data_IF_787959432462
#
_entry.id   IF_787959432462
#
_cell.length_a   1.000
_cell.length_b   1.000
_cell.length_c   1.000
_cell.angle_alpha   90.00
_cell.angle_beta   90.00
_cell.angle_gamma   90.00
#
_symmetry.space_group_name_H-M   'P 1'
#
loop_
_entity.id
_entity.type
_entity.pdbx_description
1 polymer ?
#
# COMPACT_ATOMS: atom_id res chain seq x y z
N UNK A 1 4.33 3.36 6.83
CA UNK A 1 4.22 2.41 6.09
C UNK A 1 3.74 1.58 7.61
N UNK A 2 4.61 1.48 8.62
CA UNK A 2 4.05 0.96 9.88
C UNK A 2 2.36 1.53 10.11
N UNK A 3 2.13 2.17 9.93
CA UNK A 3 0.96 2.90 9.60
C UNK A 3 -0.18 1.73 8.66
N UNK A 4 0.24 1.50 7.64
CA UNK A 4 -0.13 1.07 6.68
C UNK A 4 -0.30 -0.58 7.14
N UNK A 5 1.11 -1.26 7.74
CA UNK A 5 1.11 -2.51 7.87
C UNK A 5 -0.37 -2.25 8.82
N UNK A 6 -0.14 -1.72 10.08
CA UNK A 6 -1.47 -2.06 11.38
C UNK A 6 -2.85 -2.52 10.76
N UNK A 7 -3.01 -1.30 9.81
CA UNK A 7 -4.51 -1.28 9.23
C UNK A 7 -4.54 -2.09 8.71
N UNK A 8 -3.75 -2.95 7.65
CA UNK A 8 -3.91 -4.20 6.82
C UNK A 8 -3.99 -5.20 7.68
N UNK A 9 -3.37 -5.25 8.61
CA UNK A 9 -3.06 -6.31 9.67
C UNK A 9 -4.73 -6.59 10.34
N UNK A 10 -4.91 -5.36 10.87
CA UNK A 10 -6.37 -5.46 11.42
C UNK A 10 -7.48 -5.81 10.37
N UNK A 11 -7.73 -5.33 9.18
CA UNK A 11 -8.52 -5.84 7.94
C UNK A 11 -8.14 -7.60 8.12
N UNK A 12 -7.28 -7.86 7.82
CA UNK A 12 -6.72 -9.23 7.55
C UNK A 12 -7.38 -9.97 8.62
N UNK A 13 -7.44 -9.57 10.16
CA UNK A 13 -7.84 -10.19 11.44
C UNK A 13 -9.34 -10.34 11.44
N UNK A 14 -10.45 -9.49 10.92
CA UNK A 14 -12.04 -9.63 10.67
C UNK A 14 -12.11 -9.89 9.52
N UNK A 15 -10.99 -10.30 8.24
CA UNK A 15 -11.41 -10.91 6.73
C UNK A 15 -10.57 -12.29 6.51
N UNK A 16 -10.73 -13.40 6.76
CA UNK A 16 -10.32 -14.54 6.69
C UNK A 16 -9.61 -15.10 5.42
N UNK A 17 -10.46 -14.34 4.06
CA UNK A 17 -9.68 -14.30 2.54
C UNK A 17 -8.68 -13.14 2.81
N UNK A 18 -8.10 -12.23 3.46
CA UNK A 18 -7.00 -11.72 3.57
C UNK A 18 -5.68 -12.42 4.28
N UNK A 19 -4.40 -12.03 3.73
CA UNK A 19 -3.00 -12.62 4.41
C UNK A 19 -1.90 -11.26 4.39
N UNK A 20 -1.72 -11.04 5.57
CA UNK A 20 -0.19 -9.61 5.47
C UNK A 20 0.52 -10.14 5.91
N UNK A 21 1.94 -9.96 4.78
CA UNK A 21 2.82 -10.18 5.70
C UNK A 21 3.61 -9.26 5.17
N UNK A 22 4.88 -8.71 6.34
CA UNK A 22 6.12 -7.82 6.41
C UNK A 22 7.34 -8.24 6.68
N UNK A 23 8.07 -7.96 5.93
CA UNK A 23 9.37 -9.07 5.84
C UNK A 23 10.54 -8.02 4.83
N UNK A 24 11.22 -7.50 5.58
CA UNK A 24 12.55 -6.94 4.69
C UNK A 24 12.27 -5.16 4.25
N UNK A 25 11.02 -5.22 5.04
CA UNK A 25 10.76 -3.96 3.82
C UNK A 25 10.00 -3.69 2.62
N UNK A 26 9.58 -5.05 2.57
CA UNK A 26 8.49 -5.44 1.72
C UNK A 26 7.30 -5.62 2.48
N UNK A 27 5.67 -5.15 1.92
CA UNK A 27 4.30 -5.86 2.41
C UNK A 27 3.99 -6.54 1.45
N UNK A 28 3.69 -7.59 1.71
CA UNK A 28 2.80 -8.62 0.52
C UNK A 28 1.29 -8.53 1.14
N UNK A 29 0.59 -8.20 0.40
CA UNK A 29 -1.07 -8.34 1.00
C UNK A 29 -1.71 -9.50 -0.43
N UNK A 30 -1.50 -10.61 0.46
CA UNK A 30 -3.18 -11.37 -0.59
C UNK A 30 -4.05 -11.78 0.17
N UNK A 31 -5.03 -11.47 -1.33
CA UNK A 31 -6.28 -11.00 -1.54
C UNK A 31 -7.14 -12.38 -2.11
N UNK A 32 -8.19 -12.36 -2.09
CA UNK A 32 -9.14 -13.37 -3.46
C UNK A 32 -9.19 -12.61 -4.54
N UNK A 33 -8.46 -11.46 -4.81
CA UNK A 33 -8.49 -10.67 -6.18
C UNK A 33 -6.96 -10.74 -6.46
N UNK A 34 -6.06 -11.08 -5.69
CA UNK A 34 -4.78 -11.29 -6.42
C UNK A 34 -3.85 -10.54 -5.35
N UNK A 35 -2.65 -10.96 -5.66
CA UNK A 35 -1.50 -10.57 -4.69
C UNK A 35 -1.02 -9.20 -4.74
N UNK A 36 -0.97 -7.84 -3.57
CA UNK A 36 -0.33 -7.12 -3.68
C UNK A 36 0.99 -6.44 -3.05
N UNK A 37 2.37 -6.31 -3.47
CA UNK A 37 3.21 -6.52 -3.05
C UNK A 37 3.80 -4.19 -3.36
N UNK A 38 3.85 -4.14 -2.00
CA UNK A 38 4.55 -2.70 -1.50
C UNK A 38 5.78 -2.72 -0.59
N UNK A 39 7.32 -2.31 -1.72
CA UNK A 39 8.46 -2.30 -1.28
C UNK A 39 8.79 -0.87 -1.11
N UNK A 40 9.32 -0.26 0.17
CA UNK A 40 9.66 0.25 0.17
C UNK A 40 11.54 0.30 -0.32
N UNK A 41 11.75 1.76 -0.66
CA UNK A 41 12.84 1.93 -1.69
C UNK A 41 13.39 3.07 -0.56
N UNK A 42 13.75 3.18 0.80
CA UNK A 42 14.48 4.10 1.58
C UNK A 42 15.61 4.93 0.61
N UNK A 43 16.94 4.82 0.07
CA UNK A 43 17.19 5.14 -0.46
C UNK A 43 16.87 6.22 -1.61
N UNK A 44 16.04 5.90 -1.94
CA UNK A 44 15.25 6.22 -3.44
C UNK A 44 14.28 7.83 -2.79
N UNK A 45 14.15 7.63 -1.45
CA UNK A 45 12.46 7.94 -0.95
C UNK A 45 11.17 7.48 -1.74
N UNK A 46 11.20 6.72 -2.09
CA UNK A 46 10.24 5.79 -2.80
C UNK A 46 9.96 4.82 -2.27
N UNK A 47 8.11 4.58 -2.70
CA UNK A 47 7.45 3.46 -2.40
C UNK A 47 7.49 2.47 -3.74
N UNK A 48 7.39 1.71 -4.01
CA UNK A 48 6.77 0.67 -5.06
C UNK A 48 5.88 -0.02 -4.82
N UNK A 49 4.50 0.41 -5.82
CA UNK A 49 3.53 -0.53 -5.35
C UNK A 49 3.24 -1.75 -6.34
N UNK A 50 3.19 -2.71 -6.31
CA UNK A 50 2.52 -3.75 -7.34
C UNK A 50 1.31 -4.55 -7.16
N UNK A 51 0.34 -3.84 -7.87
CA UNK A 51 -1.24 -3.95 -7.65
C UNK A 51 -2.04 -5.04 -8.57
N UNK A 52 -2.91 -6.04 -8.33
CA UNK A 52 -3.62 -6.68 -9.42
C UNK A 52 -4.60 -5.73 -10.31
N UNK A 53 -4.93 -4.81 -9.72
CA UNK A 53 -5.94 -4.20 -10.36
C UNK A 53 -5.72 -2.94 -11.01
N UNK A 54 -5.09 -2.44 -10.70
CA UNK A 54 -4.36 -1.08 -11.10
C UNK A 54 -2.88 -0.62 -11.67
N UNK A 55 -1.94 -2.43 -11.50
CA UNK A 55 -0.33 -2.64 -11.94
C UNK A 55 0.54 -1.95 -10.93
N UNK A 56 1.78 -1.56 -12.06
CA UNK A 56 2.74 -1.09 -10.86
C UNK A 56 2.73 0.44 -10.74
N UNK A 57 3.06 0.94 -9.82
CA UNK A 57 2.90 2.10 -9.18
C UNK A 57 4.12 2.28 -8.40
N UNK A 58 5.18 3.70 -8.70
CA UNK A 58 5.74 4.69 -7.91
C UNK A 58 5.22 5.57 -7.06
N UNK A 59 5.67 5.77 -5.82
CA UNK A 59 5.23 6.83 -5.19
C UNK A 59 6.18 7.85 -4.74
N UNK A 60 6.28 8.61 -4.81
CA UNK A 60 7.33 9.89 -4.20
C UNK A 60 6.58 10.58 -3.12
N UNK A 61 7.52 10.88 -1.89
CA UNK A 61 7.51 11.49 -0.81
C UNK A 61 6.84 12.95 -1.13
N UNK A 62 5.79 13.50 -1.42
CA UNK A 62 5.42 14.87 -1.01
C UNK A 62 5.30 15.82 0.54
N UNK A 63 6.24 16.32 0.78
CA UNK A 63 6.71 16.94 2.26
C UNK A 63 5.85 18.00 2.57
N UNK A 64 5.20 18.54 1.85
CA UNK A 64 4.19 20.03 1.98
C UNK A 64 2.84 19.03 1.98
N UNK A 65 2.25 17.81 1.49
CA UNK A 65 1.17 17.21 1.97
C UNK A 65 1.59 15.67 2.47
N UNK A 66 2.60 15.62 3.15
CA UNK A 66 2.39 14.47 3.89
C UNK A 66 2.49 13.22 3.39
N UNK A 67 2.27 13.08 2.21
CA UNK A 67 1.43 11.96 1.81
C UNK A 67 2.72 11.35 0.48
N UNK A 68 2.76 9.83 -0.08
CA UNK A 68 3.42 8.87 -1.34
C UNK A 68 2.18 9.80 -1.71
N UNK A 69 2.16 10.32 -3.07
CA UNK A 69 1.90 11.05 -4.30
C UNK A 69 2.12 9.92 -5.73
N UNK A 70 1.22 9.62 -6.56
CA UNK A 70 1.79 8.91 -7.65
C UNK A 70 1.79 10.30 -9.09
N UNK A 71 3.33 10.30 -9.37
CA UNK A 71 3.14 11.86 -10.07
C UNK A 71 2.53 11.85 -11.23
N UNK A 72 1.98 10.60 -11.95
CA UNK A 72 0.87 10.56 -13.19
C UNK A 72 -0.33 10.90 -13.18
N UNK A 73 -1.00 10.42 -11.70
CA UNK A 73 -2.58 10.29 -11.81
C UNK A 73 -2.93 11.48 -10.53
N UNK A 74 -1.87 11.80 -9.66
CA UNK A 74 -2.07 12.44 -8.39
C UNK A 74 -2.96 11.75 -7.26
N UNK A 75 -2.72 10.31 -7.32
CA UNK A 75 -3.56 9.66 -6.24
C UNK A 75 -2.67 9.60 -5.37
N UNK A 76 -2.87 8.88 -4.24
CA UNK A 76 -1.95 9.00 -2.94
C UNK A 76 -2.11 7.24 -2.67
N UNK A 77 -1.16 6.73 -1.87
CA UNK A 77 -0.77 5.16 -1.72
C UNK A 77 -2.38 4.68 -0.96
N UNK A 78 -2.17 5.95 0.36
CA UNK A 78 -3.69 5.88 0.82
C UNK A 78 -5.02 6.01 0.06
N UNK A 79 -5.53 6.64 -0.49
CA UNK A 79 -6.59 6.54 -1.07
C UNK A 79 -6.79 5.22 -1.51
N UNK A 80 -5.34 4.96 -2.69
CA UNK A 80 -5.36 3.67 -3.74
C UNK A 80 -5.61 2.58 -2.80
N UNK A 81 -5.45 2.04 -1.70
CA UNK A 81 -5.62 1.39 -1.03
C UNK A 81 -6.80 1.34 -0.41
N UNK A 82 -7.18 2.04 0.20
CA UNK A 82 -8.91 2.36 0.33
C UNK A 82 -9.72 2.07 -0.63
N UNK A 83 -9.94 2.71 -1.56
CA UNK A 83 -10.71 1.81 -2.67
C UNK A 83 -10.38 0.38 -3.71
N UNK A 84 -9.06 -0.07 -3.55
CA UNK A 84 -8.60 -1.37 -3.73
C UNK A 84 -8.61 -2.44 -2.59
N UNK A 85 -8.55 -2.27 -1.83
CA UNK A 85 -8.79 -3.37 -0.47
C UNK A 85 -9.96 -3.09 0.39
N UNK A 86 -10.37 -1.84 0.82
CA UNK A 86 -11.32 -1.12 1.56
C UNK A 86 -11.28 -0.80 2.67
N UNK A 87 -10.09 -0.39 2.66
CA UNK A 87 -9.53 0.84 4.10
C UNK A 87 -9.88 2.20 4.43
N UNK A 88 -10.53 2.37 5.11
CA UNK A 88 -10.61 3.68 5.57
C UNK A 88 -9.36 4.30 6.38
N UNK A 89 -8.53 5.39 5.54
CA UNK A 89 -7.39 5.95 6.66
C UNK A 89 -7.88 7.54 7.24
N UNK A 90 -7.98 7.62 8.43
CA UNK A 90 -8.25 8.84 9.19
C UNK A 90 -6.78 10.22 8.76
#
# INVERSE_FOLDING_TARGET
MDEIFTKLEELAEDDKGLDVEFSAGVLTLDTPNGTYVINKQPPNKQIWLSSPISGPKRYDWIEEERKWVYSRDKSTLSSLLAEEVGTEWD
#
